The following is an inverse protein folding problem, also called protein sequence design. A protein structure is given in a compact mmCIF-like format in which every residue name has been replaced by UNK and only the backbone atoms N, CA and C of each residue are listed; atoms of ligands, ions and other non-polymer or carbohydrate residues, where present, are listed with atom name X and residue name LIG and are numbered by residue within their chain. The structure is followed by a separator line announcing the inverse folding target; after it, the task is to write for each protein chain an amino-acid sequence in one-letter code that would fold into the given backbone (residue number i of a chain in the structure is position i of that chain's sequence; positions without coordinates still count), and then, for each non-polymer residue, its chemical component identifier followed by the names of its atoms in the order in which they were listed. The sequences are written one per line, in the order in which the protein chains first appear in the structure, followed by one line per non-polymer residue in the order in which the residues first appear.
data_IF_837901746546
#
_entry.id   IF_837901746546
#
_cell.length_a   1.000
_cell.length_b   1.000
_cell.length_c   1.000
_cell.angle_alpha   90.00
_cell.angle_beta   90.00
_cell.angle_gamma   90.00
#
_symmetry.space_group_name_H-M   'P 1'
#
loop_
_entity.id
_entity.type
_entity.pdbx_description
1 polymer ?
#
# COMPACT_ATOMS: atom_id res chain seq x y z
N UNK A 1 -11.63 -7.14 -13.36
CA UNK A 1 -11.00 -7.19 -13.75
C UNK A 1 -10.25 -6.96 -13.30
N UNK A 2 -8.78 -8.76 -13.00
CA UNK A 2 -7.65 -7.96 -12.46
C UNK A 2 -6.80 -7.21 -13.50
N UNK A 3 -6.07 -6.27 -12.72
CA UNK A 3 -4.86 -5.60 -13.04
C UNK A 3 -3.79 -5.91 -12.83
N UNK A 4 -3.03 -5.82 -14.00
CA UNK A 4 -1.40 -6.05 -13.37
C UNK A 4 -0.68 -5.34 -13.03
N UNK A 5 -0.10 -5.09 -11.82
CA UNK A 5 0.58 -3.36 -10.84
C UNK A 5 1.90 -4.34 -11.00
N UNK A 6 2.76 -5.20 -11.62
CA UNK A 6 4.51 -5.10 -11.25
C UNK A 6 4.91 -4.27 -12.01
N UNK A 7 4.88 -3.13 -12.83
CA UNK A 7 5.40 -2.40 -13.26
C UNK A 7 5.11 -1.12 -12.26
N UNK A 8 4.09 -0.34 -11.40
CA UNK A 8 3.59 0.28 -10.61
C UNK A 8 4.72 -0.41 -9.81
N UNK A 9 4.82 -1.75 -8.76
CA UNK A 9 5.45 -1.93 -7.52
C UNK A 9 6.52 -1.98 -8.18
N UNK A 10 7.53 -1.87 -9.07
CA UNK A 10 8.93 -2.01 -9.51
C UNK A 10 9.29 -0.65 -9.68
N UNK A 11 8.28 0.44 -10.48
CA UNK A 11 8.70 2.12 -9.95
C UNK A 11 8.78 2.58 -8.72
N UNK A 12 8.25 2.06 -7.78
CA UNK A 12 7.86 2.24 -6.22
C UNK A 12 9.34 1.67 -5.69
N UNK A 13 10.06 0.61 -6.34
CA UNK A 13 11.07 0.27 -5.54
C UNK A 13 12.41 1.12 -5.90
N UNK A 14 12.01 1.60 -7.61
CA UNK A 14 13.17 2.40 -7.95
C UNK A 14 13.50 3.95 -6.88
N UNK A 15 11.75 3.95 -6.88
CA UNK A 15 12.08 5.36 -5.80
C UNK A 15 12.53 5.97 -4.60
N UNK A 16 13.33 4.37 -4.06
CA UNK A 16 13.00 4.12 -2.86
C UNK A 16 14.20 4.96 -1.97
N UNK A 17 15.38 5.13 -2.88
CA UNK A 17 16.04 6.74 -2.12
C UNK A 17 15.66 7.99 -1.79
N UNK A 18 14.37 8.61 -2.24
CA UNK A 18 14.32 9.56 -2.00
C UNK A 18 12.87 9.35 -1.25
N UNK A 19 12.67 8.66 -0.82
CA UNK A 19 11.43 8.06 0.44
C UNK A 19 12.28 7.74 1.93
N UNK A 20 12.14 8.32 3.01
CA UNK A 20 12.56 8.36 3.86
C UNK A 20 11.30 8.77 5.23
N UNK A 21 11.45 8.65 6.76
CA UNK A 21 10.45 8.82 7.53
C UNK A 21 9.86 9.74 7.73
N UNK A 22 10.46 10.98 6.90
CA UNK A 22 9.65 12.24 6.89
C UNK A 22 8.79 11.87 5.89
N UNK A 23 8.53 11.65 4.62
CA UNK A 23 8.27 11.89 4.04
C UNK A 23 6.70 10.92 4.24
N UNK A 24 7.08 9.62 4.46
CA UNK A 24 6.49 8.78 5.01
C UNK A 24 5.43 9.42 6.08
N UNK A 25 5.88 10.35 7.38
CA UNK A 25 4.99 10.65 8.13
C UNK A 25 4.09 11.85 7.57
N UNK A 26 4.54 12.53 6.44
CA UNK A 26 4.08 13.75 6.00
C UNK A 26 2.84 13.48 4.91
N UNK A 27 3.00 11.77 4.45
CA UNK A 27 1.79 11.70 3.82
C UNK A 27 0.70 10.87 4.49
N UNK A 28 1.41 10.05 5.56
CA UNK A 28 -0.32 9.53 6.43
C UNK A 28 -0.56 10.92 7.29
N UNK A 29 -0.09 12.10 7.67
CA UNK A 29 -0.55 13.40 8.21
C UNK A 29 -1.40 14.02 7.18
N UNK A 30 -1.01 14.11 5.66
CA UNK A 30 -1.86 14.67 4.53
C UNK A 30 -3.11 13.77 4.45
N UNK A 31 -2.75 12.73 4.42
CA UNK A 31 -4.82 11.55 4.10
C UNK A 31 -5.33 11.75 5.74
N UNK A 32 -4.48 11.94 6.65
CA UNK A 32 -5.51 12.23 7.52
C UNK A 32 -6.24 13.52 7.60
N UNK A 33 -5.34 14.59 7.00
CA UNK A 33 -5.97 15.71 6.64
C UNK A 33 -7.07 16.27 5.71
N UNK A 34 -6.80 15.11 4.76
CA UNK A 34 -7.80 14.86 3.29
C UNK A 34 -9.08 14.33 3.49
N UNK A 35 -8.89 13.75 4.46
CA UNK A 35 -10.52 12.68 5.06
C UNK A 35 -10.68 13.03 6.10
N UNK A 36 -11.56 14.08 6.55
CA UNK A 36 -12.15 13.90 7.83
C UNK A 36 -12.79 12.91 8.28
N UNK A 37 -12.67 12.48 9.73
CA UNK A 37 -12.87 11.85 10.27
C UNK A 37 -12.13 10.17 10.37
N UNK A 38 -11.06 10.32 9.46
CA UNK A 38 -10.30 9.25 9.45
C UNK A 38 -9.19 9.25 10.60
N UNK A 39 -8.25 8.24 10.64
CA UNK A 39 -6.77 8.00 11.78
C UNK A 39 -6.35 7.58 11.28
N UNK A 40 -4.97 7.92 11.07
CA UNK A 40 -3.20 7.19 10.84
C UNK A 40 -3.70 5.88 12.09
N UNK A 41 -2.89 4.74 11.57
CA UNK A 41 -2.81 3.70 12.80
C UNK A 41 -1.37 3.04 12.14
N UNK A 42 -0.29 3.40 12.99
CA UNK A 42 1.24 2.91 12.39
C UNK A 42 1.89 3.04 13.77
N UNK A 43 2.44 1.67 14.32
CA UNK A 43 3.18 1.93 15.58
C UNK A 43 5.04 1.73 14.84
N UNK A 44 5.49 2.57 15.55
CA UNK A 44 7.02 3.18 15.08
C UNK A 44 8.08 2.19 15.78
N UNK A 45 7.11 1.67 16.95
CA UNK A 45 8.66 1.41 17.84
C UNK A 45 8.39 -0.30 17.99
N UNK A 46 7.13 -0.42 16.63
CA UNK A 46 6.58 -2.34 16.21
C UNK A 46 7.67 -2.71 14.96
N UNK A 47 8.35 -1.51 14.48
CA UNK A 47 8.87 -2.06 13.12
C UNK A 47 8.20 -2.22 12.18
N UNK A 48 7.22 -1.58 12.18
CA UNK A 48 5.98 -1.58 11.07
C UNK A 48 6.42 -1.23 9.85
N UNK A 49 6.14 -1.73 8.58
CA UNK A 49 6.60 -1.64 7.36
C UNK A 49 5.30 -1.07 6.68
N UNK A 50 4.16 -0.71 7.40
CA UNK A 50 3.04 -0.22 6.31
C UNK A 50 2.18 0.67 7.94
N UNK A 51 2.20 1.63 7.23
CA UNK A 51 1.03 2.68 7.99
C UNK A 51 -0.87 2.46 7.30
N UNK A 52 -1.60 2.54 8.43
CA UNK A 52 -2.97 2.46 7.65
C UNK A 52 -3.38 3.63 7.96
N UNK A 53 -4.49 4.02 7.28
CA UNK A 53 -5.58 5.23 6.92
C UNK A 53 -6.79 4.60 7.71
N UNK A 54 -7.75 5.01 8.45
CA UNK A 54 -8.80 3.77 9.03
C UNK A 54 -9.59 5.20 8.86
N UNK A 55 -11.11 4.96 8.54
CA UNK A 55 -12.19 5.85 8.33
C UNK A 55 -13.73 5.07 9.38
N UNK A 56 -14.27 5.56 10.40
CA UNK A 56 -15.34 4.62 10.70
C UNK A 56 -14.71 2.81 11.12
N UNK A 57 -13.83 2.54 11.08
CA UNK A 57 -12.93 1.24 11.70
C UNK A 57 -12.71 0.60 10.08
N UNK A 58 -13.23 1.04 9.25
CA UNK A 58 -12.43 0.39 7.44
C UNK A 58 -11.11 0.88 7.05
N UNK A 59 -10.59 -0.09 6.39
CA UNK A 59 -9.16 0.42 5.84
C UNK A 59 -9.50 1.44 4.48
N UNK A 60 -9.26 2.66 4.80
CA UNK A 60 -8.82 3.34 3.30
C UNK A 60 -7.67 3.42 3.12
N UNK A 61 -6.59 3.32 3.42
CA UNK A 61 -5.42 3.23 2.68
C UNK A 61 -4.41 2.73 3.39
N UNK A 62 -3.14 2.44 2.82
CA UNK A 62 -1.90 1.60 3.27
C UNK A 62 -1.02 1.94 2.51
N UNK A 63 -0.01 2.75 3.42
CA UNK A 63 1.33 3.48 2.83
C UNK A 63 2.17 2.85 3.32
N UNK A 64 3.33 2.25 2.39
CA UNK A 64 4.68 1.59 2.71
C UNK A 64 5.82 2.43 2.71
N UNK A 65 6.46 2.02 4.17
CA UNK A 65 7.35 3.11 4.82
C UNK A 65 8.86 2.63 4.20
N UNK A 66 8.99 1.79 3.46
CA UNK A 66 10.17 1.56 2.76
C UNK A 66 10.87 2.00 1.56
N UNK A 67 8.87 2.41 0.42
CA UNK A 67 9.07 2.73 -0.90
C UNK A 67 7.74 3.71 -0.95
N UNK A 68 8.21 4.50 -1.60
CA UNK A 68 6.78 5.50 -1.96
C UNK A 68 5.68 4.90 -2.59
N UNK A 69 4.89 4.40 -2.20
CA UNK A 69 4.22 3.12 -2.33
C UNK A 69 2.94 3.91 -1.73
N UNK A 70 1.59 3.84 -2.05
CA UNK A 70 0.23 4.41 -1.43
C UNK A 70 -0.70 3.43 -1.71
N UNK A 71 -1.28 1.87 -1.76
CA UNK A 71 -2.74 1.51 -1.52
C UNK A 71 -4.00 2.56 -1.12
N UNK A 72 -4.72 3.13 -2.12
CA UNK A 72 -6.14 3.79 -1.77
C UNK A 72 -7.63 3.25 -1.92
N UNK A 73 -8.32 3.83 -1.46
CA UNK A 73 -9.56 3.36 -1.98
C UNK A 73 -10.18 3.82 -3.16
N UNK A 74 -10.67 3.98 -4.24
CA UNK A 74 -11.24 4.15 -5.25
C UNK A 74 -11.90 5.59 -5.28
N UNK A 75 -13.01 5.49 -4.34
CA UNK A 75 -13.72 6.86 -4.11
C UNK A 75 -12.86 8.16 -3.94
N UNK A 76 -11.49 7.56 -2.84
CA UNK A 76 -10.46 9.14 -3.16
C UNK A 76 -9.84 9.29 -3.67
N UNK A 77 -10.13 8.87 -5.32
CA UNK A 77 -9.27 8.80 -5.92
C UNK A 77 -8.88 10.45 -6.31
N UNK A 78 -9.79 11.36 -6.11
CA UNK A 78 -9.57 12.93 -6.08
C UNK A 78 -8.38 13.38 -5.19
N UNK A 79 -7.96 12.99 -4.04
CA UNK A 79 -6.80 13.62 -3.16
C UNK A 79 -5.52 12.83 -3.85
N UNK A 80 -5.22 12.06 -5.09
CA UNK A 80 -4.05 11.65 -5.52
C UNK A 80 -3.35 13.20 -5.61
N UNK A 81 -3.91 13.64 -6.78
CA UNK A 81 -3.02 15.11 -6.81
C UNK A 81 -2.36 15.43 -6.04
N UNK A 82 -2.65 15.49 -4.58
CA UNK A 82 -2.26 15.96 -3.33
C UNK A 82 -1.24 15.09 -2.67
N UNK A 83 -1.09 13.60 -3.29
CA UNK A 83 -0.09 12.78 -2.91
C UNK A 83 1.33 12.80 -3.73
N UNK A 84 1.67 13.76 -4.31
CA UNK A 84 2.72 13.72 -5.34
C UNK A 84 4.23 13.08 -4.73
N UNK A 85 4.70 12.50 -5.46
CA UNK A 85 5.46 11.48 -5.26
C UNK A 85 5.43 10.28 -5.23
N UNK A 86 4.46 9.93 -4.97
CA UNK A 86 3.92 8.33 -4.58
C UNK A 86 3.58 7.56 -5.58
N UNK A 87 3.77 6.43 -5.88
CA UNK A 87 2.77 5.61 -6.51
C UNK A 87 1.79 5.02 -5.95
N UNK A 88 0.83 5.08 -6.48
CA UNK A 88 -0.68 5.62 -6.07
C UNK A 88 -1.41 4.38 -7.02
N UNK A 89 -2.29 2.81 -6.43
CA UNK A 89 -2.71 2.51 -6.52
C UNK A 89 -4.10 1.57 -6.24
N UNK A 90 -5.10 2.30 -6.70
CA UNK A 90 -6.23 2.71 -6.06
C UNK A 90 -6.96 1.06 -6.18
N UNK A 91 -7.55 0.84 -5.13
CA UNK A 91 -8.64 -0.57 -4.95
C UNK A 91 -10.22 0.05 -4.63
N UNK A 92 -10.84 -0.84 -4.95
CA UNK A 92 -12.32 -0.72 -4.60
C UNK A 92 -12.80 -1.09 -3.51
N UNK A 93 -12.36 -2.59 -3.05
CA UNK A 93 -12.50 -3.19 -1.73
C UNK A 93 -11.22 -3.88 -0.91
N UNK A 94 -11.23 -3.60 -0.17
CA UNK A 94 -9.85 -4.27 0.58
C UNK A 94 -9.37 -5.65 0.77
N UNK A 95 -10.44 -6.58 0.48
CA UNK A 95 -10.41 -8.03 0.18
C UNK A 95 -10.78 -8.20 -1.00
N UNK A 96 -11.18 -7.19 -1.75
CA UNK A 96 -11.26 -7.72 -3.27
C UNK A 96 -10.30 -8.29 -4.43
N UNK A 97 -9.98 -9.82 -4.55
CA UNK A 97 -9.13 -9.84 -5.61
C UNK A 97 -9.57 -8.79 -7.09
N UNK A 98 -8.59 -7.77 -7.40
CA UNK A 98 -8.19 -6.85 -8.31
C UNK A 98 -6.96 -7.02 -8.78
N UNK A 99 -5.91 -7.56 -8.29
CA UNK A 99 -4.51 -7.40 -8.23
C UNK A 99 -3.32 -8.74 -9.48
N UNK A 100 -3.18 -8.64 -10.02
CA UNK A 100 -2.19 -9.33 -10.48
C UNK A 100 -0.22 -9.06 -10.20
N UNK A 101 0.10 -9.32 -9.64
CA UNK A 101 1.98 -9.31 -9.45
C UNK A 101 2.61 -10.50 -10.17
N UNK A 102 3.69 -10.23 -10.67
CA UNK A 102 4.48 -10.86 -11.35
C UNK A 102 5.35 -11.47 -9.52
N UNK A 103 5.22 -13.13 -10.11
CA UNK A 103 5.25 -13.73 -8.80
C UNK A 103 6.66 -14.06 -8.38
N UNK A 104 7.64 -13.60 -9.65
CA UNK A 104 8.84 -12.99 -8.58
C UNK A 104 9.26 -12.03 -8.36
N UNK A 105 8.46 -10.93 -8.11
CA UNK A 105 8.72 -9.64 -7.79
C UNK A 105 7.90 -9.79 -6.46
N UNK A 106 7.07 -10.11 -6.26
CA UNK A 106 5.81 -10.70 -4.73
C UNK A 106 6.59 -11.43 -3.91
N UNK A 107 7.18 -12.67 -4.25
CA UNK A 107 7.89 -13.41 -3.74
C UNK A 107 9.30 -12.33 -3.18
N UNK A 108 9.80 -11.49 -3.92
CA UNK A 108 11.09 -11.31 -3.36
C UNK A 108 10.71 -10.21 -2.28
N UNK A 109 9.51 -9.07 -2.66
CA UNK A 109 8.98 -8.36 -1.77
C UNK A 109 8.34 -8.89 -0.46
N UNK A 110 7.82 -10.24 -0.30
CA UNK A 110 7.12 -10.62 0.83
C UNK A 110 8.29 -11.48 1.62
N UNK A 111 9.33 -11.27 1.09
CA UNK A 111 10.36 -12.59 1.47
C UNK A 111 10.12 -13.77 1.80
N UNK A 112 9.33 -14.70 0.63
CA UNK A 112 8.95 -15.97 0.76
C UNK A 112 7.42 -15.92 1.63
N UNK A 113 7.15 -14.83 2.37
CA UNK A 113 5.94 -14.74 2.95
C UNK A 113 4.73 -15.40 2.04
N UNK A 114 4.46 -14.79 1.19
CA UNK A 114 3.31 -15.07 -0.51
C UNK A 114 3.47 -16.81 -0.49
N UNK A 115 4.14 -17.42 -0.55
CA UNK A 115 4.55 -18.64 -0.76
C UNK A 115 3.92 -19.54 0.28
N UNK A 116 4.29 -19.24 1.44
CA UNK A 116 4.26 -20.17 2.42
C UNK A 116 2.35 -19.56 2.84
N UNK A 117 1.62 -18.64 2.89
CA UNK A 117 0.33 -18.26 3.00
C UNK A 117 -0.79 -18.69 1.84
N UNK A 118 0.36 -19.57 0.61
CA UNK A 118 -0.50 -19.56 -0.41
C UNK A 118 -1.49 -18.85 -1.38
N UNK A 119 -0.80 -17.35 -1.22
CA UNK A 119 -1.68 -16.32 -2.04
C UNK A 119 -1.49 -16.81 -3.67
N UNK A 120 -2.26 -17.05 -4.42
CA UNK A 120 -2.10 -16.75 -5.92
C UNK A 120 -1.84 -15.25 -6.50
N UNK A 121 -0.19 -15.13 -6.93
CA UNK A 121 -0.06 -13.67 -7.49
C UNK A 121 -1.04 -13.21 -8.63
N UNK A 122 -1.89 -14.35 -9.48
CA UNK A 122 -2.18 -13.66 -10.56
C UNK A 122 -3.84 -13.13 -9.64
N UNK A 123 -4.10 -13.30 -8.37
CA UNK A 123 -5.20 -12.97 -7.88
C UNK A 123 -5.12 -11.99 -6.47
N UNK A 124 -5.08 -11.42 -6.28
CA UNK A 124 -4.44 -10.60 -4.92
C UNK A 124 -5.94 -9.66 -4.94
N UNK A 125 -5.86 -9.32 -3.63
CA UNK A 125 -6.15 -8.21 -2.77
C UNK A 125 -5.40 -7.22 -1.77
N UNK A 126 -5.81 -6.01 -1.89
CA UNK A 126 -4.60 -4.87 -0.93
C UNK A 126 -4.35 -5.45 0.49
N UNK A 127 -5.69 -6.27 0.83
CA UNK A 127 -4.92 -7.05 2.39
C UNK A 127 -4.06 -8.31 1.99
N UNK A 128 -4.12 -8.96 0.90
CA UNK A 128 -3.09 -9.84 0.23
C UNK A 128 -2.06 -9.07 0.42
N UNK A 129 -1.40 -8.14 -0.21
CA UNK A 129 -0.58 -7.59 -0.55
C UNK A 129 0.23 -7.17 1.06
N UNK A 130 -0.76 -6.42 1.41
CA UNK A 130 -0.66 -6.02 3.06
C UNK A 130 0.14 -7.27 4.11
N UNK A 131 -0.84 -8.19 3.79
CA UNK A 131 -0.66 -9.16 4.81
C UNK A 131 0.69 -9.81 4.33
N UNK A 132 1.08 -10.11 3.34
CA UNK A 132 2.55 -10.71 2.55
C UNK A 132 3.56 -10.12 3.18
N UNK A 133 3.62 -8.49 3.07
CA UNK A 133 4.63 -7.59 3.05
C UNK A 133 4.65 -6.86 4.26
N UNK A 134 4.12 -7.12 5.79
CA UNK A 134 3.74 -6.44 6.55
C UNK A 134 4.87 -7.50 7.53
N UNK A 135 6.05 -6.80 7.41
CA UNK A 135 7.75 -7.45 8.11
C UNK A 135 7.82 -6.64 9.08
#
# INVERSE_FOLDING_TARGET
MIRDITSQIQWAFSKASYWDRKEFMKCLTTLETLVPGSRKNWDEYAGEKWGIILIEGNVLAYVNRDFPLLFIQYEYQSIQDALDGLVVILFSDNDTSEFALETAIFNRWSQGRSDTGGLNSDELSASDIWWATIL
#
